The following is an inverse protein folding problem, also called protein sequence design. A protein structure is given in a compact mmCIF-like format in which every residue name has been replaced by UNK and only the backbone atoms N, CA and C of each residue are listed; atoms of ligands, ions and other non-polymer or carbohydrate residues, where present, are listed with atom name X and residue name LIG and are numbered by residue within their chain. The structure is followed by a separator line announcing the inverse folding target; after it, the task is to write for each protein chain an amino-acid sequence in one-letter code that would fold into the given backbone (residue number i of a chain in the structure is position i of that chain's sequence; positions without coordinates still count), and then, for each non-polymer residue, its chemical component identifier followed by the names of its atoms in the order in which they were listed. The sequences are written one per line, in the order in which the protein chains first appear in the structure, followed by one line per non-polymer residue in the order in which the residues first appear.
data_IF_479077893263
#
_entry.id   IF_479077893263
#
_cell.length_a   1.000
_cell.length_b   1.000
_cell.length_c   1.000
_cell.angle_alpha   90.00
_cell.angle_beta   90.00
_cell.angle_gamma   90.00
#
_symmetry.space_group_name_H-M   'P 1'
#
loop_
_entity.id
_entity.type
_entity.pdbx_description
1 polymer ?
#
# COMPACT_ATOMS: atom_id res chain seq x y z
N UNK A 1 24.28 3.06 6.59
CA UNK A 1 23.69 2.91 5.94
C UNK A 1 22.14 3.73 6.14
N UNK A 2 22.65 4.72 5.73
CA UNK A 2 20.94 5.79 5.68
C UNK A 2 19.97 4.84 5.41
N UNK A 3 18.56 5.29 5.58
CA UNK A 3 17.51 4.62 4.98
C UNK A 3 16.44 5.59 4.97
N UNK A 4 15.88 5.33 3.96
CA UNK A 4 14.67 6.37 3.39
C UNK A 4 13.47 5.14 3.72
N UNK A 5 11.92 5.78 4.03
CA UNK A 5 10.42 4.86 3.83
C UNK A 5 9.63 5.33 2.56
N UNK A 6 9.51 4.71 1.96
CA UNK A 6 7.95 4.97 0.88
C UNK A 6 6.91 4.34 1.24
N UNK A 7 5.67 4.73 1.77
CA UNK A 7 4.57 3.90 2.39
C UNK A 7 3.09 4.38 1.51
N UNK A 8 2.70 3.63 1.23
CA UNK A 8 1.56 4.11 -0.08
C UNK A 8 0.07 3.07 0.55
N UNK A 9 -1.09 3.53 1.12
CA UNK A 9 -2.30 2.68 1.19
C UNK A 9 -3.27 3.30 0.44
N UNK A 10 -3.81 2.63 -0.05
CA UNK A 10 -5.06 2.80 -0.64
C UNK A 10 -6.47 1.52 -0.40
N UNK A 11 -7.77 2.57 -0.34
CA UNK A 11 -8.86 1.76 -0.23
C UNK A 11 -9.87 1.90 -1.45
N UNK A 12 -10.53 1.02 -1.55
CA UNK A 12 -11.53 0.88 -3.07
C UNK A 12 -12.63 -0.44 -2.24
N UNK A 13 -13.71 -0.10 -2.73
CA UNK A 13 -14.96 -0.65 -3.02
C UNK A 13 -15.06 -2.35 -3.30
N UNK A 14 -15.58 -3.08 -2.33
CA UNK A 14 -14.85 -4.47 -2.71
C UNK A 14 -15.89 -5.36 -3.94
N UNK A 15 -16.81 -4.20 -4.17
CA UNK A 15 -17.56 -4.95 -5.45
C UNK A 15 -17.29 -4.71 -6.69
N UNK A 16 -15.88 -3.77 -6.74
CA UNK A 16 -15.43 -2.78 -7.87
C UNK A 16 -13.62 -3.54 -7.62
N UNK A 17 -13.47 -4.45 -6.43
CA UNK A 17 -12.32 -4.83 -6.03
C UNK A 17 -11.91 -5.80 -6.27
N UNK A 18 -12.87 -6.99 -6.28
CA UNK A 18 -13.19 -8.42 -6.33
C UNK A 18 -11.86 -8.81 -7.16
N UNK A 19 -11.40 -8.11 -8.52
CA UNK A 19 -10.09 -8.36 -9.17
C UNK A 19 -9.30 -8.03 -9.08
N UNK A 20 -9.20 -7.04 -8.37
CA UNK A 20 -8.13 -6.59 -7.88
C UNK A 20 -7.18 -7.47 -6.88
N UNK A 21 -8.19 -8.04 -5.48
CA UNK A 21 -8.33 -8.37 -4.06
C UNK A 21 -7.90 -9.44 -4.49
N UNK A 22 -8.41 -10.45 -5.46
CA UNK A 22 -8.24 -11.63 -5.81
C UNK A 22 -6.30 -11.59 -6.73
N UNK A 23 -6.22 -11.00 -7.39
CA UNK A 23 -5.02 -10.70 -7.84
C UNK A 23 -4.08 -10.54 -7.13
N UNK A 24 -4.20 -9.57 -5.99
CA UNK A 24 -3.38 -9.41 -5.07
C UNK A 24 -2.61 -10.57 -4.45
N UNK A 25 -4.11 -10.60 -3.59
CA UNK A 25 -3.93 -12.52 -2.59
C UNK A 25 -3.11 -13.08 -3.64
N UNK A 26 -3.37 -13.62 -4.37
CA UNK A 26 -2.69 -14.40 -5.63
C UNK A 26 -0.73 -14.12 -5.95
N UNK A 27 -0.60 -12.91 -6.20
CA UNK A 27 0.64 -12.61 -6.70
C UNK A 27 1.26 -12.53 -5.12
N UNK A 28 0.35 -12.11 -4.20
CA UNK A 28 1.50 -12.37 -1.99
C UNK A 28 2.19 -13.88 -2.27
N UNK A 29 0.85 -14.61 -2.51
CA UNK A 29 0.50 -16.42 -2.23
C UNK A 29 1.71 -17.06 -3.18
N UNK A 30 2.00 -16.60 -4.13
CA UNK A 30 3.23 -17.01 -4.88
C UNK A 30 4.38 -16.16 -5.06
N UNK A 31 4.41 -15.37 -4.28
CA UNK A 31 5.68 -15.29 -3.92
C UNK A 31 6.64 -15.81 -2.65
N UNK A 32 7.81 -16.43 -3.18
CA UNK A 32 8.31 -17.74 -2.28
C UNK A 32 8.96 -16.23 -1.06
N UNK A 33 8.65 -17.73 0.07
CA UNK A 33 9.41 -16.51 1.29
C UNK A 33 10.99 -16.14 1.32
N UNK A 34 11.73 -17.00 0.27
CA UNK A 34 13.15 -16.99 0.23
C UNK A 34 13.58 -16.75 -1.97
N UNK A 35 13.06 -15.83 -1.86
CA UNK A 35 13.80 -15.43 -3.21
C UNK A 35 14.41 -14.61 -3.82
N UNK A 36 15.05 -14.46 -5.04
CA UNK A 36 16.33 -13.21 -5.63
C UNK A 36 15.56 -11.76 -5.74
N UNK A 37 16.42 -10.85 -5.89
CA UNK A 37 15.74 -9.42 -6.02
C UNK A 37 15.27 -9.35 -7.09
N UNK A 38 15.29 -10.31 -8.42
CA UNK A 38 14.27 -10.75 -9.55
C UNK A 38 13.03 -11.09 -9.80
N UNK A 39 12.48 -11.98 -9.28
CA UNK A 39 11.96 -12.72 -8.66
C UNK A 39 11.05 -12.12 -8.07
N UNK A 40 11.43 -11.22 -6.89
CA UNK A 40 10.59 -9.89 -5.62
C UNK A 40 10.44 -8.60 -6.28
N UNK A 41 11.03 -8.43 -7.26
CA UNK A 41 10.49 -7.33 -8.37
C UNK A 41 9.84 -7.89 -9.20
N UNK A 42 9.66 -9.05 -9.90
CA UNK A 42 8.37 -9.58 -10.99
C UNK A 42 6.84 -9.64 -9.86
N UNK A 43 7.11 -10.36 -8.73
CA UNK A 43 5.85 -10.30 -7.61
C UNK A 43 5.51 -8.97 -7.56
N UNK A 44 6.27 -7.91 -6.99
CA UNK A 44 5.52 -6.71 -6.89
C UNK A 44 5.05 -6.06 -8.40
N UNK A 45 5.48 -6.42 -9.86
CA UNK A 45 5.03 -5.87 -10.60
C UNK A 45 3.57 -6.59 -10.80
N UNK A 46 3.42 -7.58 -9.98
CA UNK A 46 1.96 -8.10 -10.21
C UNK A 46 1.11 -7.91 -9.28
N UNK A 47 1.95 -7.13 -8.29
CA UNK A 47 0.82 -6.72 -7.26
C UNK A 47 0.33 -5.05 -7.83
N UNK A 48 1.15 -4.81 -8.84
CA UNK A 48 1.02 -3.23 -9.43
C UNK A 48 -0.07 -3.64 -10.57
N UNK A 49 0.04 -4.75 -11.66
CA UNK A 49 -0.92 -4.87 -12.11
C UNK A 49 -2.17 -5.14 -11.89
N UNK A 50 -2.50 -5.92 -10.45
CA UNK A 50 -3.55 -5.96 -10.21
C UNK A 50 -4.63 -4.60 -9.27
N UNK A 51 -3.73 -3.79 -9.10
CA UNK A 51 -3.80 -2.76 -8.85
C UNK A 51 -4.27 -0.92 -9.50
N UNK A 52 -3.40 -1.05 -10.52
CA UNK A 52 -3.52 0.07 -11.51
C UNK A 52 -4.54 0.33 -12.17
N UNK A 53 -5.35 -0.82 -12.64
CA UNK A 53 -6.43 -0.78 -13.45
C UNK A 53 -7.56 -0.04 -12.68
N UNK A 54 -6.99 -0.13 -11.40
CA UNK A 54 -8.67 0.22 -10.24
C UNK A 54 -7.87 1.57 -9.67
N UNK A 55 -7.43 1.83 -10.29
CA UNK A 55 -6.95 3.92 -9.68
C UNK A 55 -8.22 4.88 -9.49
N UNK A 56 -9.10 4.53 -10.77
CA UNK A 56 -10.04 5.33 -10.58
C UNK A 56 -11.16 5.09 -9.73
N UNK A 57 -11.12 3.56 -9.29
CA UNK A 57 -12.17 3.70 -7.81
C UNK A 57 -11.90 3.31 -6.33
N UNK A 58 -10.07 4.05 -6.28
CA UNK A 58 -9.82 4.28 -5.14
C UNK A 58 -10.57 5.45 -4.17
N UNK A 59 -11.35 5.49 -3.66
CA UNK A 59 -11.79 6.56 -2.54
C UNK A 59 -11.28 7.13 -1.45
N UNK A 60 -10.11 6.84 -1.15
CA UNK A 60 -9.16 7.30 0.21
C UNK A 60 -8.02 6.51 -0.10
N UNK A 61 -6.91 7.53 0.39
CA UNK A 61 -5.59 6.55 0.40
C UNK A 61 -4.54 7.54 1.32
N UNK A 62 -3.48 7.13 1.52
CA UNK A 62 -2.33 8.29 1.93
C UNK A 62 -1.08 7.05 1.37
N UNK A 63 -0.16 8.21 1.49
CA UNK A 63 1.24 7.76 0.88
C UNK A 63 2.13 8.45 2.35
N UNK A 64 3.33 8.35 2.26
CA UNK A 64 4.83 9.27 2.38
C UNK A 64 5.77 8.36 2.37
N UNK A 65 6.73 9.88 2.37
CA UNK A 65 8.20 9.25 1.83
C UNK A 65 8.94 10.48 2.72
N UNK A 66 9.87 9.16 3.62
CA UNK A 66 10.87 10.16 4.90
C UNK A 66 11.96 9.74 4.44
N UNK A 67 12.99 10.62 4.79
CA UNK A 67 14.27 10.25 4.24
C UNK A 67 15.15 10.53 5.24
N UNK A 68 14.77 10.95 6.49
CA UNK A 68 15.26 10.84 7.66
C UNK A 68 15.75 9.35 8.26
N UNK A 69 16.49 8.92 8.74
CA UNK A 69 17.06 7.41 8.77
C UNK A 69 16.23 7.03 10.06
N UNK A 70 16.32 7.60 11.07
CA UNK A 70 15.95 6.82 12.54
C UNK A 70 14.47 6.97 12.15
N UNK A 71 13.52 8.13 11.82
CA UNK A 71 12.49 7.98 11.70
C UNK A 71 11.71 7.25 10.68
N UNK A 72 12.90 7.16 9.28
CA UNK A 72 12.14 6.13 8.36
C UNK A 72 12.17 4.73 9.06
N UNK A 73 12.78 4.07 10.12
CA UNK A 73 12.98 2.72 10.50
C UNK A 73 11.77 3.18 11.59
N UNK A 74 11.50 3.56 12.59
CA UNK A 74 10.36 3.68 13.42
C UNK A 74 9.11 3.92 12.79
N UNK A 75 9.10 4.80 11.76
CA UNK A 75 7.30 4.37 10.75
C UNK A 75 7.61 3.30 10.07
N UNK A 76 8.73 2.27 9.35
CA UNK A 76 8.39 1.48 8.42
C UNK A 76 7.74 -0.01 9.69
N UNK A 77 8.34 0.22 10.98
CA UNK A 77 7.83 -0.77 11.92
C UNK A 77 6.00 0.13 12.53
N UNK A 78 6.27 1.17 12.61
CA UNK A 78 4.75 1.86 13.18
C UNK A 78 3.57 1.22 12.02
N UNK A 79 4.15 1.60 10.44
CA UNK A 79 3.23 0.99 9.46
C UNK A 79 2.81 -0.75 9.87
N UNK A 80 4.28 -1.71 9.46
CA UNK A 80 4.15 -2.92 10.00
C UNK A 80 2.94 -3.36 10.67
N UNK A 81 3.36 -2.82 12.34
CA UNK A 81 2.83 -3.06 13.62
C UNK A 81 1.02 -2.44 13.17
N UNK A 82 0.95 -1.38 12.78
CA UNK A 82 -0.54 -1.31 12.79
C UNK A 82 -1.18 -1.71 11.56
N UNK A 83 -0.88 -2.34 10.26
CA UNK A 83 -1.61 -2.63 8.97
C UNK A 83 -1.63 -4.16 9.33
N UNK A 84 -0.61 -5.03 10.50
CA UNK A 84 -0.88 -6.16 10.42
C UNK A 84 -2.29 -6.40 11.58
N UNK A 85 -2.25 -5.27 12.71
CA UNK A 85 -3.33 -5.16 13.92
C UNK A 85 -4.47 -5.09 12.88
N UNK A 86 -4.31 -4.05 12.55
CA UNK A 86 -5.44 -3.86 11.40
C UNK A 86 -6.23 -5.16 10.38
N UNK A 87 -5.22 -5.83 9.69
CA UNK A 87 -5.33 -6.74 8.66
C UNK A 87 -5.94 -8.16 9.72
N UNK A 88 -5.45 -8.44 11.08
CA UNK A 88 -6.09 -9.34 11.40
C UNK A 88 -7.48 -9.00 12.48
N UNK A 89 -7.68 -8.16 12.48
CA UNK A 89 -8.45 -7.61 13.37
C UNK A 89 -9.96 -8.74 12.89
N UNK A 90 -10.42 -9.29 13.75
CA UNK A 90 -11.71 -9.98 13.15
C UNK A 90 -12.95 -9.15 12.57
N UNK A 91 -13.21 -9.45 11.10
CA UNK A 91 -14.59 -9.08 11.25
C UNK A 91 -15.77 -8.92 11.79
N UNK A 92 -16.07 -7.73 12.29
CA UNK A 92 -17.44 -7.51 13.10
C UNK A 92 -18.37 -8.65 12.86
N UNK A 93 -18.64 -9.27 13.89
CA UNK A 93 -19.96 -10.39 13.59
C UNK A 93 -21.42 -9.77 13.79
N UNK A 94 -21.44 -8.32 13.70
CA UNK A 94 -22.63 -7.92 13.77
C UNK A 94 -23.36 -8.23 12.65
N UNK A 95 -24.92 -8.87 13.03
CA UNK A 95 -25.59 -9.32 11.48
C UNK A 95 -26.25 -7.39 10.77
N UNK A 96 -25.94 -6.78 11.74
CA UNK A 96 -26.32 -5.63 10.82
C UNK A 96 -25.61 -4.29 10.22
N UNK A 97 -24.36 -5.49 10.14
CA UNK A 97 -23.20 -4.60 9.29
C UNK A 97 -23.66 -3.98 7.84
N UNK A 98 -24.02 -3.05 7.58
CA UNK A 98 -24.86 -3.03 6.43
C UNK A 98 -24.15 -1.76 5.78
N UNK A 99 -23.76 -1.27 4.70
CA UNK A 99 -23.04 -0.70 3.93
C UNK A 99 -21.94 -1.39 3.19
N UNK A 100 -21.09 -0.34 1.90
CA UNK A 100 -20.45 -0.97 0.93
C UNK A 100 -19.44 -1.42 2.02
N UNK A 101 -18.51 -2.32 1.19
CA UNK A 101 -17.19 -3.01 2.42
C UNK A 101 -16.64 -2.09 1.49
N UNK A 102 -15.80 -2.12 1.98
CA UNK A 102 -13.99 -1.61 1.24
C UNK A 102 -12.28 -2.43 1.66
N UNK A 103 -11.97 -2.66 0.47
CA UNK A 103 -10.53 -3.22 0.45
C UNK A 103 -9.55 -2.18 0.94
N UNK A 104 -8.78 -2.62 1.60
CA UNK A 104 -7.32 -2.29 1.13
C UNK A 104 -6.30 -2.59 0.86
N UNK A 105 -5.28 -2.25 0.31
CA UNK A 105 -3.62 -2.38 0.11
C UNK A 105 -2.62 -1.45 0.53
N UNK A 106 -2.06 -2.41 1.32
CA UNK A 106 -0.82 -1.41 1.84
C UNK A 106 0.40 -1.80 1.75
N UNK A 107 1.50 -0.82 0.76
CA UNK A 107 2.82 -1.02 0.18
C UNK A 107 3.92 -0.45 0.92
N UNK A 108 4.98 -1.22 1.50
CA UNK A 108 5.85 -0.66 2.41
C UNK A 108 7.63 -0.89 1.88
N UNK A 109 8.15 0.40 1.86
CA UNK A 109 9.58 -0.11 1.31
C UNK A 109 10.73 0.37 2.40
N UNK A 110 11.31 0.22 2.78
CA UNK A 110 12.72 0.82 3.97
C UNK A 110 13.74 0.48 2.42
N UNK A 111 14.24 1.90 2.05
CA UNK A 111 15.03 1.94 1.09
C UNK A 111 16.52 2.46 1.64
N UNK A 112 18.00 1.83 0.72
CA UNK A 112 19.34 2.79 0.97
C UNK A 112 18.92 3.93 0.32
N UNK A 113 19.37 5.07 1.20
CA UNK A 113 18.67 6.41 0.80
C UNK A 113 20.10 6.91 0.18
N UNK A 114 19.90 7.34 -1.21
CA UNK A 114 20.30 8.02 -2.17
C UNK A 114 20.84 6.84 -3.24
N UNK A 115 20.24 5.60 -3.05
CA UNK A 115 20.34 4.52 -4.15
C UNK A 115 19.65 4.42 -4.96
N UNK A 116 19.30 3.11 -5.71
CA UNK A 116 18.50 3.46 -6.95
C UNK A 116 16.73 3.32 -7.27
N UNK A 117 16.58 2.55 -5.78
CA UNK A 117 15.13 2.27 -5.89
C UNK A 117 14.72 3.91 -4.48
N UNK A 118 15.08 4.27 -4.04
CA UNK A 118 15.28 5.65 -3.29
C UNK A 118 14.92 6.62 -4.30
N UNK A 119 15.96 6.96 -5.30
CA UNK A 119 15.40 8.16 -6.32
C UNK A 119 14.58 8.25 -7.68
N UNK A 120 14.45 6.82 -7.63
CA UNK A 120 13.28 6.50 -8.33
C UNK A 120 12.10 6.92 -7.53
N UNK A 121 11.84 6.57 -6.49
CA UNK A 121 10.93 6.80 -5.46
C UNK A 121 10.86 8.21 -5.51
N UNK A 122 11.92 8.90 -4.96
CA UNK A 122 12.01 10.61 -4.55
C UNK A 122 11.43 11.58 -6.19
N UNK A 123 11.91 10.72 -7.15
CA UNK A 123 11.34 11.69 -8.09
C UNK A 123 10.13 11.19 -8.76
N UNK A 124 9.35 10.26 -8.22
CA UNK A 124 7.82 9.58 -8.07
C UNK A 124 7.25 10.57 -7.26
N UNK A 125 7.83 11.10 -6.34
CA UNK A 125 7.08 11.96 -5.19
C UNK A 125 7.46 13.80 -4.97
N UNK A 126 8.19 13.52 -6.68
CA UNK A 126 8.75 15.06 -6.51
C UNK A 126 6.83 15.93 -7.42
N UNK A 127 6.07 16.31 -6.64
CA UNK A 127 5.18 16.88 -7.23
C UNK A 127 4.33 18.20 -6.38
N UNK A 128 3.42 19.38 -7.00
CA UNK A 128 2.75 20.09 -6.03
C UNK A 128 2.11 19.38 -4.73
N UNK A 129 1.90 19.89 -3.86
CA UNK A 129 1.04 19.22 -2.67
C UNK A 129 -0.20 19.02 -2.82
N UNK A 130 -1.19 20.88 -3.80
CA UNK A 130 -2.20 20.23 -4.19
C UNK A 130 -2.32 19.37 -5.43
N UNK A 131 -1.63 18.03 -5.91
CA UNK A 131 -2.12 17.17 -6.23
C UNK A 131 -1.67 15.97 -5.18
N UNK A 132 -1.42 15.95 -4.24
CA UNK A 132 -1.20 14.74 -3.33
C UNK A 132 -2.34 13.90 -3.25
N UNK A 133 -3.34 14.54 -3.28
CA UNK A 133 -4.46 13.10 -2.71
C UNK A 133 -5.49 12.96 -4.01
N UNK A 134 -5.21 12.99 -5.16
CA UNK A 134 -5.78 12.51 -6.64
C UNK A 134 -5.45 11.14 -6.95
N UNK A 135 -6.37 11.20 -7.33
CA UNK A 135 -6.04 9.32 -8.01
C UNK A 135 -5.23 9.05 -9.11
N UNK A 136 -4.84 10.23 -9.93
CA UNK A 136 -3.64 10.35 -10.49
C UNK A 136 -2.11 10.15 -10.16
N UNK A 137 -2.33 10.91 -8.73
CA UNK A 137 -0.91 10.58 -7.86
C UNK A 137 -0.87 9.11 -7.34
N UNK A 138 -1.38 8.74 -6.83
CA UNK A 138 -1.66 7.34 -6.58
C UNK A 138 -1.29 6.54 -8.14
N UNK A 139 -1.90 6.14 -8.84
CA UNK A 139 -1.41 5.62 -10.20
C UNK A 139 -0.11 5.84 -10.53
N UNK A 140 0.65 7.36 -10.52
CA UNK A 140 2.11 7.72 -10.67
C UNK A 140 3.12 6.46 -9.92
N UNK A 141 2.63 6.86 -8.45
CA UNK A 141 3.38 6.73 -6.98
C UNK A 141 3.27 5.15 -7.61
N UNK A 142 2.29 4.03 -7.82
CA UNK A 142 1.97 2.62 -7.94
C UNK A 142 3.05 2.53 -9.26
N UNK A 143 2.93 3.09 -10.36
CA UNK A 143 3.95 2.95 -11.44
C UNK A 143 5.24 3.11 -11.44
N UNK A 144 5.70 3.69 -10.33
CA UNK A 144 7.01 3.42 -9.84
C UNK A 144 7.71 2.25 -9.33
N UNK A 145 6.26 1.67 -8.94
CA UNK A 145 7.08 0.48 -8.54
C UNK A 145 7.96 -1.04 -8.88
N UNK A 146 6.94 -1.02 -10.33
CA UNK A 146 7.90 -1.87 -10.82
C UNK A 146 9.44 -1.46 -11.47
N UNK A 147 10.15 -0.53 -11.67
CA UNK A 147 11.04 0.25 -12.10
C UNK A 147 12.27 0.03 -10.54
N UNK A 148 12.14 -0.29 -9.46
CA UNK A 148 12.45 -0.30 -8.69
C UNK A 148 13.50 -1.22 -8.60
N UNK A 149 15.24 -0.86 -7.99
CA UNK A 149 15.86 -2.02 -7.85
C UNK A 149 16.04 -2.72 -6.69
N UNK A 150 15.22 -3.54 -6.62
CA UNK A 150 14.94 -4.43 -5.39
C UNK A 150 16.63 -4.82 -4.36
N UNK A 151 18.07 -4.66 -4.84
CA UNK A 151 19.22 -5.11 -4.66
C UNK A 151 19.06 -3.50 -3.86
N UNK A 152 19.05 -2.54 -3.21
CA UNK A 152 18.94 -1.89 -2.78
C UNK A 152 17.76 -1.31 -2.03
N UNK A 153 16.83 -2.51 -1.67
CA UNK A 153 15.70 -2.14 -1.04
C UNK A 153 16.18 -3.25 0.65
N UNK A 154 15.93 -2.47 1.71
CA UNK A 154 16.53 -2.86 2.71
C UNK A 154 15.22 -3.73 3.50
N UNK A 155 14.32 -3.52 2.98
CA UNK A 155 13.06 -4.22 3.62
C UNK A 155 11.86 -3.52 3.18
N UNK A 156 11.22 -4.95 3.14
CA UNK A 156 9.43 -4.51 2.46
C UNK A 156 8.07 -5.13 3.05
N UNK A 157 6.63 -4.57 2.69
CA UNK A 157 6.33 -5.29 3.38
C UNK A 157 4.74 -5.31 2.25
N UNK A 158 3.75 -6.33 2.03
CA UNK A 158 2.83 -6.13 1.40
C UNK A 158 1.53 -6.31 2.51
N UNK A 159 0.29 -5.61 2.27
CA UNK A 159 -0.63 -6.18 3.27
C UNK A 159 -2.16 -5.90 2.26
N UNK A 160 -3.06 -6.89 2.90
CA UNK A 160 -4.16 -6.71 2.26
C UNK A 160 -5.43 -7.32 2.72
N UNK A 161 -6.48 -6.33 3.19
CA UNK A 161 -7.58 -6.40 4.00
C UNK A 161 -8.60 -6.19 2.96
N UNK A 162 -9.88 -7.41 2.77
CA UNK A 162 -9.75 -8.93 3.57
C UNK A 162 -8.93 -9.15 2.59
N UNK A 163 -8.36 -10.81 3.10
CA UNK A 163 -7.78 -11.62 2.87
C UNK A 163 -9.04 -13.05 2.43
N UNK A 164 -9.84 -12.66 2.99
CA UNK A 164 -11.73 -13.73 2.62
C UNK A 164 -12.44 -13.13 3.10
N UNK A 165 -13.82 -13.20 3.32
CA UNK A 165 -14.75 -12.56 3.71
C UNK A 165 -14.50 -11.41 4.41
N UNK A 166 -15.40 -10.30 4.47
CA UNK A 166 -14.83 -9.07 5.59
C UNK A 166 -14.67 -7.85 4.56
N UNK A 167 -13.86 -7.16 5.14
CA UNK A 167 -13.97 -5.46 4.11
C UNK A 167 -14.13 -4.26 5.13
N UNK A 168 -13.33 -3.28 5.19
CA UNK A 168 -13.87 -1.81 5.87
C UNK A 168 -15.00 -1.55 5.63
N UNK A 169 -16.31 -1.09 6.58
CA UNK A 169 -17.43 -0.53 6.16
C UNK A 169 -17.29 1.40 6.14
N UNK A 170 -18.03 2.08 5.31
CA UNK A 170 -17.56 3.34 5.74
C UNK A 170 -17.80 3.75 6.71
N UNK A 171 -18.30 3.01 7.74
CA UNK A 171 -18.52 3.88 9.08
C UNK A 171 -17.62 3.68 9.79
N UNK A 172 -16.44 2.46 9.75
CA UNK A 172 -15.42 2.20 10.21
C UNK A 172 -14.26 3.26 10.09
N UNK A 173 -14.26 3.15 8.29
CA UNK A 173 -13.55 4.43 7.38
C UNK A 173 -13.57 5.71 8.15
N UNK A 174 -14.34 5.83 8.90
CA UNK A 174 -15.15 7.95 9.62
C UNK A 174 -14.28 7.85 11.02
N UNK A 175 -13.95 6.22 11.66
CA UNK A 175 -13.26 6.52 13.03
C UNK A 175 -12.04 7.14 13.30
N UNK A 176 -11.77 7.39 14.20
CA UNK A 176 -10.78 8.24 14.57
C UNK A 176 -9.18 7.55 13.98
N UNK A 177 -9.25 6.01 14.80
CA UNK A 177 -7.66 5.51 13.76
C UNK A 177 -7.62 5.55 12.35
N UNK A 178 -8.47 5.63 11.70
CA UNK A 178 -8.26 6.21 10.20
C UNK A 178 -8.64 7.45 9.69
N UNK A 179 -8.07 8.32 11.02
CA UNK A 179 -7.98 10.07 10.78
C UNK A 179 -7.13 10.44 9.79
N UNK A 180 -5.70 9.69 9.47
CA UNK A 180 -4.81 10.14 8.74
C UNK A 180 -5.50 9.75 6.73
N UNK A 181 -6.56 8.83 6.88
CA UNK A 181 -6.95 8.84 5.48
C UNK A 181 -6.90 10.15 4.99
N UNK A 182 -6.61 10.17 3.42
CA UNK A 182 -7.29 11.58 2.68
C UNK A 182 -8.07 10.98 1.85
N UNK A 183 -9.60 11.48 1.82
CA UNK A 183 -10.38 11.30 0.49
C UNK A 183 -9.76 12.06 -0.77
N UNK A 184 -9.72 10.92 -1.77
CA UNK A 184 -8.74 11.35 -3.12
C UNK A 184 -10.46 11.87 -4.11
N UNK A 185 -9.50 13.12 -4.55
CA UNK A 185 -10.06 13.31 -5.78
C UNK A 185 -9.54 12.97 -7.07
#
# INVERSE_FOLDING_TARGET
MKLSLFALQVFLPLPAADTARYGLVDAIRQTPDACDFATKNASYGRVVQALLPHTQSFVMGVWDYIEDHDRANEEFRSWCDGTENDANEAAPTDPYRSGPLHMFATLLFLMAHGKAADRVICEACRMPEEVYWQRATFARLLSSIPHLNFATISSDAIYVRPSGPGGVTAEELAEEHYGYLKKLA
#
